data_IF_188440737753
#
_entry.id   IF_188440737753
#
_cell.length_a   1.000
_cell.length_b   1.000
_cell.length_c   1.000
_cell.angle_alpha   90.00
_cell.angle_beta   90.00
_cell.angle_gamma   90.00
#
_symmetry.space_group_name_H-M   'P 1'
#
loop_
_entity.id
_entity.type
_entity.pdbx_description
1 polymer ?
#
# COMPACT_ATOMS: atom_id res chain seq x y z
N UNK A 1 -6.57 -7.20 -11.16
CA UNK A 1 -5.81 -7.60 -10.18
C UNK A 1 -4.60 -7.89 -10.17
N UNK A 2 -3.28 -7.56 -10.53
CA UNK A 2 -1.97 -8.25 -10.77
C UNK A 2 -1.59 -8.50 -9.10
N UNK A 3 -0.67 -9.74 -9.44
CA UNK A 3 0.31 -9.93 -8.29
C UNK A 3 0.51 -8.65 -7.23
N UNK A 4 1.33 -7.71 -8.00
CA UNK A 4 1.89 -6.46 -7.10
C UNK A 4 1.09 -5.70 -6.83
N UNK A 5 -0.23 -5.30 -7.87
CA UNK A 5 -1.51 -4.61 -7.16
C UNK A 5 -1.88 -4.85 -5.85
N UNK A 6 -2.05 -6.32 -5.42
CA UNK A 6 -2.23 -7.38 -4.66
C UNK A 6 -1.66 -7.07 -3.23
N UNK A 7 -0.07 -6.79 -3.63
CA UNK A 7 0.99 -6.10 -2.26
C UNK A 7 0.94 -4.60 -2.21
N UNK A 8 0.61 -3.58 -3.56
CA UNK A 8 0.05 -2.51 -2.87
C UNK A 8 -1.04 -2.40 -2.43
N UNK A 9 -1.92 -3.21 -2.55
CA UNK A 9 -3.08 -2.65 -1.32
C UNK A 9 -3.03 -3.20 -0.24
N UNK A 10 -1.92 -4.28 0.16
CA UNK A 10 -1.55 -4.38 1.61
C UNK A 10 -0.73 -4.02 1.91
N UNK A 11 -0.18 -2.72 1.19
CA UNK A 11 0.66 -1.87 1.75
C UNK A 11 -0.26 -0.68 2.04
N UNK A 12 -0.90 -0.40 1.05
CA UNK A 12 -1.81 0.61 1.37
C UNK A 12 -2.81 0.01 3.45
N UNK A 13 -3.34 -0.82 3.37
CA UNK A 13 -3.93 -1.51 4.71
C UNK A 13 -3.02 -1.42 5.72
N UNK A 14 -1.69 -1.57 5.36
CA UNK A 14 -0.72 -1.02 6.90
C UNK A 14 -0.30 0.27 7.07
N UNK A 15 -0.57 0.99 5.77
CA UNK A 15 -0.46 2.35 6.12
C UNK A 15 -1.37 3.32 6.64
N UNK A 16 -2.32 2.82 6.73
CA UNK A 16 -4.13 3.49 6.65
C UNK A 16 -3.94 2.67 8.75
N UNK A 17 -3.63 1.62 8.73
CA UNK A 17 -3.37 1.08 10.39
C UNK A 17 -2.61 1.96 10.57
N UNK A 18 -1.63 2.47 10.39
CA UNK A 18 -0.59 2.96 11.21
C UNK A 18 -1.37 4.28 11.52
N UNK A 19 -2.00 4.61 10.88
CA UNK A 19 -2.58 5.93 11.45
C UNK A 19 -3.75 6.07 12.29
N UNK A 20 -3.97 4.70 12.38
CA UNK A 20 -5.29 4.72 13.86
C UNK A 20 -5.12 4.07 14.68
N UNK A 21 -4.08 3.10 14.88
CA UNK A 21 -3.51 2.34 15.77
C UNK A 21 -1.63 2.50 15.50
N UNK A 22 -0.86 3.25 16.37
CA UNK A 22 0.61 3.73 16.09
C UNK A 22 1.21 2.35 16.30
N UNK A 23 1.63 1.53 15.97
CA UNK A 23 2.24 0.10 16.56
C UNK A 23 3.17 -0.15 15.37
N UNK A 24 4.21 -0.67 15.96
CA UNK A 24 5.93 -0.68 15.06
C UNK A 24 5.39 -1.76 14.12
N UNK A 25 4.42 -2.87 14.68
CA UNK A 25 4.31 -3.99 13.87
C UNK A 25 3.59 -4.02 12.30
N UNK A 26 2.91 -2.46 12.37
CA UNK A 26 2.76 -2.33 10.91
C UNK A 26 3.29 -1.74 9.96
N UNK A 27 4.66 -0.79 10.81
CA UNK A 27 5.82 -0.18 10.29
C UNK A 27 6.63 -0.94 9.57
N UNK A 28 6.84 -2.27 10.29
CA UNK A 28 7.77 -3.30 9.61
C UNK A 28 7.05 -3.89 8.78
N UNK A 29 5.74 -4.95 8.88
CA UNK A 29 4.73 -5.54 7.96
C UNK A 29 5.08 -4.47 6.58
N UNK A 30 4.83 -3.43 6.30
CA UNK A 30 4.95 -2.11 5.72
C UNK A 30 5.97 -2.32 4.82
N UNK A 31 7.14 -2.55 5.79
CA UNK A 31 8.71 -2.53 5.03
C UNK A 31 8.87 -3.86 4.50
N UNK A 32 8.44 -4.85 4.64
CA UNK A 32 8.65 -6.36 4.20
C UNK A 32 7.63 -6.65 2.98
N UNK A 33 6.72 -6.02 2.52
CA UNK A 33 6.02 -5.40 1.33
C UNK A 33 7.01 -5.01 0.55
N UNK A 34 7.15 -3.54 0.78
CA UNK A 34 8.09 -2.67 -0.10
C UNK A 34 9.21 -3.37 -0.82
N UNK A 35 10.27 -4.29 0.75
CA UNK A 35 11.38 -4.92 0.17
C UNK A 35 10.64 -6.52 -0.91
N UNK A 36 9.60 -7.09 -0.57
CA UNK A 36 9.00 -8.14 -1.82
C UNK A 36 8.25 -7.29 -3.30
N UNK A 37 7.83 -6.06 -3.03
CA UNK A 37 7.73 -5.77 -4.74
C UNK A 37 8.79 -4.65 -5.10
N UNK A 38 10.14 -4.79 -4.22
CA UNK A 38 11.08 -4.50 -5.00
C UNK A 38 11.72 -5.55 -5.60
N UNK A 39 12.33 -6.80 -4.77
CA UNK A 39 12.95 -8.00 -5.25
C UNK A 39 11.85 -8.42 -5.83
N UNK A 40 10.85 -8.80 -6.27
CA UNK A 40 10.14 -9.61 -7.44
C UNK A 40 9.14 -8.57 -8.58
N UNK A 41 9.35 -7.51 -8.25
CA UNK A 41 8.52 -6.27 -9.56
C UNK A 41 9.38 -5.43 -9.67
N UNK A 42 10.44 -5.01 -9.52
CA UNK A 42 11.22 -3.88 -9.59
C UNK A 42 10.32 -2.50 -9.07
N UNK A 43 9.44 -2.58 -8.48
CA UNK A 43 8.47 -1.45 -8.02
C UNK A 43 9.59 -0.89 -6.63
N UNK A 44 9.39 0.31 -6.36
CA UNK A 44 10.03 1.00 -5.67
C UNK A 44 9.50 2.55 -5.44
N UNK A 45 9.61 3.71 -4.60
CA UNK A 45 9.45 4.41 -4.59
C UNK A 45 7.98 4.94 -4.31
N UNK A 46 7.36 3.94 -3.54
CA UNK A 46 5.68 3.43 -3.40
C UNK A 46 5.66 4.99 -1.98
N UNK A 47 4.81 5.60 -2.90
CA UNK A 47 4.05 6.75 -1.51
C UNK A 47 2.82 7.01 -2.05
N UNK A 48 2.02 7.15 -0.80
CA UNK A 48 0.18 7.36 -0.89
C UNK A 48 0.33 9.02 -1.20
N UNK A 49 0.20 9.78 -2.62
CA UNK A 49 -0.41 11.12 -3.13
C UNK A 49 -1.98 11.13 -3.20
N UNK A 50 -2.30 10.50 -2.37
CA UNK A 50 -4.08 11.04 -2.36
C UNK A 50 -5.07 9.81 -1.60
N UNK A 51 -5.61 10.50 -0.15
CA UNK A 51 -6.18 9.80 0.27
C UNK A 51 -8.22 10.82 0.11
N UNK A 52 -9.13 9.99 -0.18
CA UNK A 52 -10.70 10.87 -0.01
C UNK A 52 -11.31 9.95 0.42
N UNK A 53 -12.98 10.27 0.44
CA UNK A 53 -13.32 9.47 1.15
C UNK A 53 -14.01 8.09 0.75
N UNK A 54 -13.69 8.10 -0.79
CA UNK A 54 -13.98 7.17 -1.87
C UNK A 54 -12.60 5.91 -1.88
N UNK A 55 -11.03 6.54 -2.32
CA UNK A 55 -10.24 6.38 -2.78
C UNK A 55 -8.84 6.43 -1.87
N UNK A 56 -7.83 5.10 -1.93
CA UNK A 56 -6.36 5.80 -1.88
C UNK A 56 -5.87 5.74 -3.15
N UNK A 57 -4.56 6.96 -3.65
CA UNK A 57 -4.06 6.97 -4.56
C UNK A 57 -2.51 6.69 -4.34
N UNK A 58 -1.64 5.68 -4.98
CA UNK A 58 -0.92 5.05 -4.57
C UNK A 58 0.33 5.64 -5.90
N UNK A 59 1.08 6.30 -5.82
CA UNK A 59 2.33 6.66 -7.08
C UNK A 59 3.26 5.69 -6.80
N UNK A 60 3.90 5.34 -7.10
CA UNK A 60 5.53 4.03 -7.35
C UNK A 60 6.08 4.09 -8.63
N UNK A 61 7.14 3.74 -8.83
CA UNK A 61 7.99 3.87 -9.80
C UNK A 61 8.41 2.29 -10.42
N UNK A 62 7.71 1.61 -11.21
CA UNK A 62 8.13 0.08 -11.93
C UNK A 62 9.01 0.62 -13.21
N UNK A 63 10.42 -0.61 -12.78
CA UNK A 63 11.06 -0.62 -13.69
C UNK A 63 11.44 0.75 -14.35
N UNK A 64 11.52 1.91 -13.96
CA UNK A 64 11.96 3.37 -14.15
C UNK A 64 10.56 4.16 -15.02
N UNK A 65 9.58 3.38 -14.93
CA UNK A 65 8.50 4.19 -15.08
C UNK A 65 8.01 4.74 -13.78
N UNK A 66 7.10 6.01 -13.53
CA UNK A 66 6.30 6.25 -12.76
C UNK A 66 4.45 6.17 -13.01
N UNK A 67 4.20 4.88 -12.05
CA UNK A 67 2.99 3.93 -12.46
C UNK A 67 1.72 5.34 -11.13
N UNK A 68 0.42 4.77 -11.07
CA UNK A 68 -0.55 5.32 -10.35
C UNK A 68 -1.35 4.00 -10.13
N UNK A 69 -1.78 3.88 -9.42
CA UNK A 69 -2.43 3.06 -8.89
C UNK A 69 -3.66 3.53 -7.70
N UNK A 70 -5.20 3.39 -7.77
CA UNK A 70 -6.31 3.41 -7.27
C UNK A 70 -6.86 2.04 -6.10
N UNK A 71 -6.89 2.22 -5.44
CA UNK A 71 -8.27 1.33 -4.46
C UNK A 71 -9.13 2.40 -3.64
N UNK A 72 -10.19 1.59 -3.53
CA UNK A 72 -11.59 2.01 -3.12
C UNK A 72 -11.31 1.80 -1.69
N UNK A 73 -11.77 2.96 -0.92
CA UNK A 73 -11.24 3.27 0.61
C UNK A 73 -12.26 1.83 1.35
N UNK A 74 -13.32 1.34 0.72
CA UNK A 74 -14.01 0.45 1.67
C UNK A 74 -12.71 -1.42 1.47
N UNK A 75 -11.59 -1.27 0.51
CA UNK A 75 -10.74 -2.26 0.19
C UNK A 75 -9.70 -2.16 1.24
N UNK A 76 -9.26 -0.58 0.78
CA UNK A 76 -8.23 -0.04 2.25
C UNK A 76 -8.07 -0.67 3.32
N UNK A 77 -9.65 0.03 3.72
CA UNK A 77 -10.16 0.02 5.39
C UNK A 77 -10.93 -1.38 5.82
N UNK A 78 -10.98 -2.27 5.05
CA UNK A 78 -11.62 -3.60 5.19
C UNK A 78 -10.55 -4.03 6.47
N UNK A 79 -9.39 -3.90 6.80
CA UNK A 79 -8.47 -4.18 7.56
C UNK A 79 -8.62 -3.63 8.62
N UNK A 80 -9.77 -2.59 9.11
CA UNK A 80 -9.69 -1.89 10.43
C UNK A 80 -11.21 -3.17 10.93
N UNK A 81 -12.07 -4.22 10.48
CA UNK A 81 -12.86 -5.09 10.18
C UNK A 81 -12.28 -6.47 11.43
N UNK A 82 -10.67 -6.99 11.06
CA UNK A 82 -9.66 -7.66 11.40
C UNK A 82 -9.39 -7.69 13.08
N UNK A 83 -9.56 -6.51 13.60
CA UNK A 83 -9.14 -6.55 14.68
C UNK A 83 -10.29 -6.48 16.12
#
# INVERSE_FOLDING_TARGET
>A
MTDYEILLLSWAQMTALEWVIPDEEYAQNRRDIEEKLHKEFGIKDIQLVGRTYDEYAIAFNHKGENKMVRFEAEEVESIYDLG
#
